data_IF_551551600607
#
_entry.id   IF_551551600607
#
_cell.length_a   1.000
_cell.length_b   1.000
_cell.length_c   1.000
_cell.angle_alpha   90.00
_cell.angle_beta   90.00
_cell.angle_gamma   90.00
#
_symmetry.space_group_name_H-M   'P 1'
#
loop_
_entity.id
_entity.type
_entity.pdbx_description
1 polymer ?
#
# COMPACT_ATOMS: atom_id res chain seq x y z
N UNK A 1 16.46 14.55 -25.80
CA UNK A 1 15.90 13.13 -24.86
C UNK A 1 15.63 12.04 -25.98
N UNK A 2 16.52 10.78 -26.58
CA UNK A 2 16.06 10.40 -27.94
C UNK A 2 15.67 9.05 -27.44
N UNK A 3 15.44 8.66 -25.97
CA UNK A 3 14.83 6.96 -25.49
C UNK A 3 13.70 7.80 -24.29
N UNK A 4 12.92 6.42 -24.86
CA UNK A 4 11.88 6.10 -23.69
C UNK A 4 12.42 5.70 -22.41
N UNK A 5 11.86 6.63 -21.68
CA UNK A 5 12.05 6.79 -19.97
C UNK A 5 10.78 6.26 -19.49
N UNK A 6 10.96 5.30 -18.38
CA UNK A 6 9.62 4.80 -17.80
C UNK A 6 9.16 5.98 -16.61
N UNK A 7 7.74 6.61 -16.80
CA UNK A 7 7.05 7.41 -15.86
C UNK A 7 7.35 7.16 -14.56
N UNK A 8 7.47 6.14 -13.85
CA UNK A 8 7.30 5.79 -12.77
C UNK A 8 9.08 6.61 -12.12
N UNK A 9 9.87 6.24 -13.06
CA UNK A 9 11.11 5.83 -12.60
C UNK A 9 11.26 7.67 -12.49
N UNK A 10 10.89 8.45 -13.42
CA UNK A 10 11.58 9.90 -13.94
C UNK A 10 10.27 11.12 -12.88
N UNK A 11 8.78 10.44 -12.30
CA UNK A 11 7.84 11.46 -12.00
C UNK A 11 7.31 10.80 -10.60
N UNK A 12 7.03 9.53 -10.81
CA UNK A 12 6.37 9.28 -9.44
C UNK A 12 6.71 8.55 -8.43
N UNK A 13 7.72 7.90 -8.52
CA UNK A 13 8.68 7.08 -7.50
C UNK A 13 9.49 7.39 -6.45
N UNK A 14 9.92 7.05 -5.28
CA UNK A 14 11.11 7.88 -4.01
C UNK A 14 12.32 7.17 -4.78
N UNK A 15 13.20 8.32 -3.86
CA UNK A 15 14.44 7.57 -4.82
C UNK A 15 14.89 6.70 -4.16
N UNK A 16 14.21 6.15 -2.73
CA UNK A 16 15.26 5.06 -1.94
C UNK A 16 14.13 3.82 -2.80
N UNK A 17 13.01 3.61 -3.48
CA UNK A 17 12.63 2.72 -3.86
C UNK A 17 13.37 2.41 -5.76
N UNK A 18 13.89 3.70 -5.81
CA UNK A 18 14.12 3.85 -7.04
C UNK A 18 15.48 2.92 -7.31
N UNK A 19 16.26 3.33 -5.91
CA UNK A 19 17.80 2.92 -5.62
C UNK A 19 17.59 1.18 -5.40
N UNK A 20 16.53 0.89 -4.65
CA UNK A 20 16.45 -0.63 -4.08
C UNK A 20 16.56 -1.52 -5.62
N UNK A 21 15.81 -1.56 -6.40
CA UNK A 21 15.31 -1.64 -7.92
C UNK A 21 16.11 -1.30 -8.61
N UNK A 22 17.85 -0.79 -8.26
CA UNK A 22 18.77 -0.19 -9.39
C UNK A 22 19.44 -1.28 -9.45
N UNK A 23 19.87 -1.12 -10.83
CA UNK A 23 20.91 -2.16 -11.46
C UNK A 23 22.80 -1.96 -10.16
N UNK A 24 22.90 -0.31 -10.10
CA UNK A 24 24.05 -0.64 -8.57
C UNK A 24 23.78 -1.82 -7.59
N UNK A 25 22.69 -1.39 -6.95
CA UNK A 25 22.12 -2.17 -5.79
C UNK A 25 22.01 -3.31 -5.70
N UNK A 26 21.19 -3.72 -7.01
CA UNK A 26 21.62 -5.25 -7.60
C UNK A 26 23.07 -5.81 -7.69
N UNK A 27 23.80 -5.28 -8.27
CA UNK A 27 25.37 -5.87 -8.81
C UNK A 27 26.45 -5.88 -6.87
N UNK A 28 26.18 -4.82 -6.45
CA UNK A 28 26.62 -4.44 -4.86
C UNK A 28 26.21 -5.68 -4.19
N UNK A 29 24.82 -6.50 -4.31
CA UNK A 29 23.99 -7.41 -3.52
C UNK A 29 25.52 -8.59 -3.80
N UNK A 30 25.09 -8.84 -5.44
CA UNK A 30 26.07 -9.57 -5.83
C UNK A 30 27.46 -9.94 -5.03
N UNK A 31 28.17 -8.94 -5.62
CA UNK A 31 29.23 -9.31 -4.64
C UNK A 31 29.42 -9.07 -3.19
N UNK A 32 28.88 -8.49 -2.11
CA UNK A 32 28.06 -9.04 -0.67
C UNK A 32 28.04 -10.38 -0.63
N UNK A 33 27.43 -10.76 -1.41
CA UNK A 33 27.11 -12.51 -1.46
C UNK A 33 28.27 -13.16 -1.90
N UNK A 34 29.15 -13.05 -2.50
CA UNK A 34 30.25 -13.89 -2.98
C UNK A 34 31.04 -13.49 -1.89
N UNK A 35 31.33 -12.37 -1.55
CA UNK A 35 32.58 -12.16 -0.05
C UNK A 35 31.71 -12.89 1.10
N UNK A 36 30.55 -12.98 1.19
CA UNK A 36 29.90 -13.78 2.33
C UNK A 36 29.89 -15.31 2.21
N UNK A 37 30.13 -15.63 0.62
CA UNK A 37 30.02 -16.72 0.30
C UNK A 37 31.89 -17.55 0.46
N UNK A 38 32.99 -16.71 0.12
CA UNK A 38 34.28 -16.71 0.36
C UNK A 38 34.32 -17.19 2.06
N UNK A 39 34.13 -16.04 2.59
CA UNK A 39 34.22 -15.70 3.72
C UNK A 39 34.07 -17.27 4.99
N UNK A 40 32.62 -17.73 4.56
CA UNK A 40 31.93 -18.52 5.37
C UNK A 40 32.84 -19.75 4.77
N UNK A 41 33.04 -20.08 3.34
CA UNK A 41 33.23 -21.09 2.73
C UNK A 41 34.93 -21.37 3.44
N UNK A 42 35.65 -20.43 4.03
CA UNK A 42 37.02 -20.23 4.63
C UNK A 42 37.02 -20.85 5.88
N UNK A 43 35.85 -20.09 6.62
CA UNK A 43 35.45 -20.32 7.57
C UNK A 43 35.46 -21.98 7.93
N UNK A 44 34.66 -22.84 7.05
CA UNK A 44 34.23 -24.33 7.03
C UNK A 44 35.69 -24.76 6.48
N UNK A 45 36.58 -24.37 6.02
CA UNK A 45 37.79 -25.03 5.89
C UNK A 45 38.29 -25.19 4.75
N UNK A 46 37.52 -24.42 3.43
CA UNK A 46 37.76 -24.09 2.28
C UNK A 46 39.47 -23.31 2.21
N UNK A 47 40.27 -23.81 0.90
CA UNK A 47 41.74 -22.94 1.15
C UNK A 47 41.42 -21.68 0.41
N UNK A 48 41.33 -20.96 1.06
CA UNK A 48 40.58 -19.37 0.59
C UNK A 48 41.96 -18.20 1.74
N UNK A 49 42.21 -17.65 1.26
CA UNK A 49 43.05 -16.58 1.96
C UNK A 49 42.69 -15.39 2.10
N UNK A 50 43.12 -14.90 3.56
CA UNK A 50 42.87 -13.25 3.74
C UNK A 50 43.11 -12.52 3.05
N UNK A 51 44.56 -12.69 1.80
CA UNK A 51 44.29 -11.50 1.08
C UNK A 51 43.31 -11.34 0.16
N UNK A 52 43.10 -12.54 -0.31
CA UNK A 52 41.58 -12.91 -1.29
C UNK A 52 40.27 -12.18 -1.02
N UNK A 53 40.13 -12.45 0.25
CA UNK A 53 38.74 -12.13 1.03
C UNK A 53 38.69 -10.38 0.67
N UNK A 54 40.15 -10.53 1.52
CA UNK A 54 40.64 -8.62 1.26
C UNK A 54 40.11 -7.69 0.10
N UNK A 55 41.07 -8.53 -1.02
CA UNK A 55 40.94 -7.99 -2.18
C UNK A 55 39.70 -7.92 -2.68
N UNK A 56 38.41 -8.70 -2.56
CA UNK A 56 37.45 -8.29 -2.76
C UNK A 56 36.35 -7.61 -2.06
N UNK A 57 36.43 -7.75 -0.64
CA UNK A 57 35.82 -6.43 0.05
C UNK A 57 36.58 -4.87 -0.40
N UNK A 58 37.66 -4.78 -0.30
CA UNK A 58 38.26 -3.35 -1.40
C UNK A 58 37.65 -3.08 -2.71
N UNK A 59 37.24 -4.37 -3.70
CA UNK A 59 36.44 -3.94 -4.85
C UNK A 59 35.08 -4.30 -4.86
N UNK A 60 34.47 -3.76 -3.90
CA UNK A 60 33.22 -4.51 -3.69
C UNK A 60 32.02 -3.54 -4.31
N UNK A 61 32.77 -2.26 -4.15
CA UNK A 61 31.89 -0.95 -4.08
C UNK A 61 32.36 -0.62 -6.02
N UNK A 62 33.61 -1.21 -6.37
CA UNK A 62 34.38 -0.62 -7.95
C UNK A 62 33.77 -1.70 -8.89
N UNK A 63 32.12 -0.72 -9.35
CA UNK A 63 31.56 -1.84 -10.66
C UNK A 63 31.64 -1.12 -11.97
N UNK A 64 32.63 -1.50 -12.75
CA UNK A 64 32.69 -1.35 -14.21
C UNK A 64 31.75 -1.94 -14.96
N UNK A 65 30.61 -1.33 -15.11
CA UNK A 65 29.62 -1.47 -15.77
C UNK A 65 29.84 -1.72 -17.44
N UNK A 66 30.69 -0.82 -18.11
CA UNK A 66 31.19 -0.74 -19.25
C UNK A 66 31.73 -2.43 -19.59
N UNK A 67 32.33 -2.78 -18.41
CA UNK A 67 32.90 -3.49 -18.95
C UNK A 67 32.28 -5.21 -18.24
N UNK A 68 31.69 -5.14 -17.76
CA UNK A 68 30.35 -5.86 -17.48
C UNK A 68 29.60 -6.23 -18.79
N UNK A 69 29.32 -5.01 -19.48
CA UNK A 69 28.22 -4.90 -20.77
C UNK A 69 29.08 -5.71 -21.69
N UNK A 70 30.42 -5.59 -22.11
CA UNK A 70 31.29 -6.43 -22.77
C UNK A 70 31.48 -7.71 -22.80
N UNK A 71 31.79 -8.44 -21.34
CA UNK A 71 31.52 -9.37 -20.84
C UNK A 71 30.18 -10.05 -21.38
N UNK A 72 29.18 -9.46 -21.18
CA UNK A 72 27.55 -9.98 -21.09
C UNK A 72 27.67 -9.97 -22.71
N UNK A 73 27.77 -8.89 -23.70
CA UNK A 73 27.63 -9.29 -24.92
C UNK A 73 28.68 -10.87 -25.46
N UNK A 74 30.03 -11.06 -25.14
CA UNK A 74 30.53 -11.91 -25.28
C UNK A 74 29.73 -13.62 -24.83
N UNK A 75 29.54 -13.45 -23.39
CA UNK A 75 29.41 -14.83 -23.08
C UNK A 75 28.01 -15.05 -22.83
N UNK A 76 27.13 -14.13 -23.96
CA UNK A 76 25.21 -14.47 -23.27
C UNK A 76 25.25 -14.68 -22.31
N UNK A 77 25.78 -14.29 -20.90
CA UNK A 77 25.69 -14.60 -19.41
C UNK A 77 25.77 -13.29 -17.93
N UNK A 78 24.31 -13.03 -17.96
CA UNK A 78 24.79 -11.84 -17.36
C UNK A 78 25.92 -12.22 -15.95
N UNK A 79 25.49 -12.96 -14.97
CA UNK A 79 26.13 -13.77 -13.88
C UNK A 79 27.43 -13.45 -14.51
N UNK A 80 27.96 -14.59 -15.30
CA UNK A 80 29.52 -14.84 -15.64
C UNK A 80 29.57 -13.47 -15.70
N UNK A 81 29.68 -12.37 -16.79
CA UNK A 81 30.35 -10.99 -17.33
C UNK A 81 30.33 -10.37 -15.64
N UNK A 82 29.40 -10.90 -14.48
CA UNK A 82 30.14 -9.85 -13.35
C UNK A 82 31.06 -10.78 -12.79
N UNK A 83 31.31 -12.53 -12.86
CA UNK A 83 32.33 -13.05 -12.19
C UNK A 83 33.14 -12.34 -13.03
N UNK A 84 33.67 -12.24 -14.37
CA UNK A 84 34.63 -11.93 -15.01
C UNK A 84 35.39 -10.83 -14.63
N UNK A 85 34.19 -9.34 -14.43
CA UNK A 85 34.39 -8.38 -14.36
C UNK A 85 34.99 -7.82 -12.57
N UNK A 86 34.30 -8.83 -11.98
CA UNK A 86 34.89 -8.76 -10.40
C UNK A 86 36.41 -9.71 -10.66
N UNK A 87 36.38 -10.71 -10.94
CA UNK A 87 37.80 -11.49 -10.83
C UNK A 87 38.92 -10.32 -11.62
N UNK A 88 38.52 -9.55 -12.76
CA UNK A 88 39.22 -8.68 -12.97
C UNK A 88 39.87 -7.51 -12.42
N UNK A 89 39.07 -7.11 -11.33
CA UNK A 89 39.21 -5.88 -10.50
C UNK A 89 39.67 -6.99 -8.90
N UNK A 90 39.75 -7.94 -9.10
CA UNK A 90 40.16 -8.81 -7.78
C UNK A 90 40.91 -10.15 -8.15
N UNK A 91 41.99 -9.46 -8.93
CA UNK A 91 42.73 -10.98 -9.60
C UNK A 91 43.45 -11.81 -8.46
N UNK A 92 43.56 -11.89 -7.19
CA UNK A 92 44.38 -12.72 -6.25
C UNK A 92 43.00 -13.57 -5.66
N UNK A 93 41.75 -13.30 -5.78
CA UNK A 93 40.31 -13.56 -5.21
C UNK A 93 39.32 -14.62 -6.95
N UNK A 94 40.31 -14.69 -8.13
CA UNK A 94 39.26 -14.56 -9.68
C UNK A 94 38.60 -16.06 -9.49
N UNK A 95 39.79 -17.01 -8.78
CA UNK A 95 39.43 -18.22 -8.66
C UNK A 95 38.54 -18.58 -7.75
N UNK A 96 38.01 -18.60 -6.59
CA UNK A 96 37.09 -17.85 -5.34
C UNK A 96 35.81 -17.74 -5.74
N UNK A 97 35.60 -16.80 -6.67
CA UNK A 97 34.09 -15.65 -6.98
C UNK A 97 33.26 -17.14 -7.62
N UNK A 98 32.43 -17.16 -6.70
CA UNK A 98 31.01 -17.65 -7.33
C UNK A 98 31.03 -19.47 -7.14
N UNK A 99 32.21 -19.89 -6.43
CA UNK A 99 32.68 -21.49 -6.00
C UNK A 99 31.67 -21.81 -5.60
N UNK A 100 31.04 -23.12 -6.26
CA UNK A 100 30.20 -24.29 -5.99
C UNK A 100 28.50 -23.30 -6.26
N UNK A 101 28.62 -22.27 -6.47
CA UNK A 101 27.37 -21.38 -6.85
C UNK A 101 26.82 -21.46 -8.18
N UNK A 102 25.81 -21.63 -8.09
CA UNK A 102 24.79 -21.38 -9.57
C UNK A 102 24.51 -19.88 -9.97
N UNK A 103 24.32 -19.75 -10.96
CA UNK A 103 23.65 -17.61 -11.09
C UNK A 103 22.76 -17.96 -10.26
N UNK A 104 21.51 -18.96 -10.17
CA UNK A 104 20.40 -18.56 -9.55
C UNK A 104 20.94 -18.10 -7.92
N UNK A 105 22.02 -18.00 -7.38
CA UNK A 105 22.82 -18.04 -5.93
C UNK A 105 22.86 -16.47 -5.99
N UNK A 106 23.43 -15.84 -6.52
CA UNK A 106 22.81 -14.20 -6.67
C UNK A 106 21.56 -13.71 -7.32
N UNK A 107 21.62 -14.45 -8.50
CA UNK A 107 20.08 -13.94 -8.60
C UNK A 107 18.85 -13.73 -7.74
N UNK A 108 18.39 -14.85 -7.00
CA UNK A 108 17.35 -15.42 -6.52
C UNK A 108 17.42 -14.40 -4.93
N UNK A 109 18.68 -14.92 -4.40
CA UNK A 109 18.88 -14.45 -2.88
C UNK A 109 18.88 -12.61 -3.14
N UNK A 110 19.15 -11.89 -4.64
CA UNK A 110 19.44 -10.47 -4.74
C UNK A 110 17.83 -10.21 -4.64
N UNK A 111 16.72 -10.94 -5.73
CA UNK A 111 15.63 -10.36 -5.28
C UNK A 111 15.07 -10.81 -4.39
N UNK A 112 14.90 -11.97 -3.38
CA UNK A 112 14.27 -12.11 -2.03
C UNK A 112 14.95 -10.95 -1.29
N UNK A 113 15.78 -10.10 -0.97
CA UNK A 113 16.54 -9.10 -0.10
C UNK A 113 15.92 -8.08 -0.65
N UNK A 114 15.51 -7.44 -2.47
CA UNK A 114 15.01 -6.18 -2.81
C UNK A 114 13.20 -6.61 -2.56
N UNK A 115 13.08 -7.69 -2.26
CA UNK A 115 11.66 -7.78 -2.27
C UNK A 115 11.41 -7.09 -0.62
N UNK A 116 12.16 -7.69 0.13
CA UNK A 116 11.75 -7.52 1.58
C UNK A 116 12.24 -6.25 1.57
N UNK A 117 13.33 -5.53 1.38
CA UNK A 117 13.84 -4.15 1.54
C UNK A 117 12.69 -3.00 0.90
N UNK A 118 12.02 -3.24 -0.24
CA UNK A 118 11.14 -3.00 -1.00
C UNK A 118 9.73 -2.79 0.16
N UNK A 119 9.07 -3.97 0.65
CA UNK A 119 8.18 -4.11 1.63
C UNK A 119 8.68 -3.18 3.04
N UNK A 120 9.88 -3.13 3.49
CA UNK A 120 10.27 -2.17 4.49
C UNK A 120 9.97 -0.70 4.68
N UNK A 121 9.92 -0.02 3.30
CA UNK A 121 10.00 1.19 2.43
C UNK A 121 8.40 1.10 2.38
N UNK A 122 7.81 0.39 1.80
CA UNK A 122 5.84 0.17 1.97
C UNK A 122 5.39 0.19 2.93
N UNK A 123 6.14 -0.69 4.49
CA UNK A 123 5.72 -0.48 5.65
C UNK A 123 5.97 0.83 5.98
N UNK A 124 7.04 1.72 5.87
CA UNK A 124 7.16 3.10 6.65
C UNK A 124 6.00 4.08 5.88
N UNK A 125 6.05 3.67 4.94
CA UNK A 125 4.66 4.58 4.08
C UNK A 125 3.81 4.48 4.41
N UNK A 126 3.18 2.84 4.71
CA UNK A 126 1.57 2.39 5.10
C UNK A 126 1.39 3.31 6.39
N UNK A 127 2.22 3.07 7.64
CA UNK A 127 2.64 3.97 8.79
C UNK A 127 1.92 5.12 9.14
N UNK A 128 2.64 5.73 7.75
CA UNK A 128 2.61 7.28 8.48
C UNK A 128 0.92 7.38 7.53
N UNK A 129 0.79 6.82 6.30
CA UNK A 129 -0.93 7.06 5.61
C UNK A 129 -2.49 6.44 6.94
N UNK A 130 -1.70 5.32 7.57
CA UNK A 130 -2.51 4.85 8.79
C UNK A 130 -2.79 6.01 9.70
N UNK A 131 -1.40 6.90 10.44
CA UNK A 131 -1.39 7.68 11.53
C UNK A 131 -1.76 8.70 10.90
N UNK A 132 -1.70 9.44 9.83
CA UNK A 132 -2.47 10.67 9.30
C UNK A 132 -3.92 10.29 9.09
N UNK A 133 -4.55 9.26 8.41
CA UNK A 133 -5.76 8.80 8.38
C UNK A 133 -6.55 8.35 9.95
N UNK A 134 -5.91 7.85 11.23
CA UNK A 134 -6.03 7.46 12.55
C UNK A 134 -6.43 9.77 13.12
N UNK A 135 -5.60 10.54 13.18
CA UNK A 135 -5.87 11.83 13.05
C UNK A 135 -6.99 12.46 13.07
N UNK A 136 -6.98 12.41 11.37
CA UNK A 136 -8.33 12.85 10.66
C UNK A 136 -9.41 11.92 11.66
N UNK A 137 -9.64 10.66 11.59
CA UNK A 137 -10.78 10.07 11.89
C UNK A 137 -11.29 10.35 14.00
N UNK A 138 -9.92 11.03 14.25
CA UNK A 138 -10.41 11.13 15.78
C UNK A 138 -11.01 13.14 15.41
N UNK A 139 -10.26 13.36 15.04
CA UNK A 139 -10.97 15.39 14.56
C UNK A 139 -12.08 15.49 14.28
N UNK A 140 -12.66 14.58 13.58
CA UNK A 140 -13.73 14.83 12.86
C UNK A 140 -14.75 13.56 13.37
N UNK A 141 -14.83 12.69 14.40
CA UNK A 141 -15.65 11.46 15.03
C UNK A 141 -16.70 12.05 15.33
N UNK A 142 -16.99 13.84 15.92
CA UNK A 142 -18.14 13.79 15.99
C UNK A 142 -18.89 14.61 14.88
N UNK A 143 -18.45 15.07 13.92
CA UNK A 143 -19.05 15.90 13.16
C UNK A 143 -19.76 15.07 11.48
N UNK A 144 -21.54 14.83 12.43
CA UNK A 144 -22.23 14.40 11.18
C UNK A 144 -21.92 14.61 9.58
N UNK A 145 -22.30 13.67 8.94
CA UNK A 145 -22.69 13.56 7.84
C UNK A 145 -23.54 12.25 7.52
N UNK A 146 -23.85 12.82 6.07
CA UNK A 146 -24.75 11.89 5.27
C UNK A 146 -24.26 10.32 5.16
N UNK A 147 -24.76 9.47 5.26
CA UNK A 147 -24.22 7.97 4.89
C UNK A 147 -25.04 7.77 3.62
N UNK A 148 -24.17 7.17 3.05
CA UNK A 148 -24.75 6.85 1.33
C UNK A 148 -24.79 4.73 1.39
N UNK A 149 -25.62 4.13 1.19
CA UNK A 149 -25.84 3.37 0.48
C UNK A 149 -26.68 2.82 -0.96
N UNK A 150 -26.09 2.18 -2.12
CA UNK A 150 -25.88 2.70 -3.20
C UNK A 150 -26.32 3.63 -4.04
N UNK A 151 -25.54 4.90 -3.71
CA UNK A 151 -24.94 6.11 -3.47
C UNK A 151 -26.51 7.47 -3.37
N UNK A 152 -27.47 6.53 -2.43
CA UNK A 152 -28.83 7.36 -2.14
C UNK A 152 -28.32 7.56 -0.67
N UNK A 153 -28.81 8.79 0.03
CA UNK A 153 -29.08 8.86 1.26
C UNK A 153 -29.36 7.88 2.30
N UNK A 154 -28.76 7.45 3.12
CA UNK A 154 -29.79 6.53 4.50
C UNK A 154 -29.62 7.40 5.50
N UNK A 155 -28.76 6.36 6.59
CA UNK A 155 -28.59 6.83 7.99
C UNK A 155 -27.52 8.10 8.23
N UNK A 156 -27.60 8.63 9.06
CA UNK A 156 -26.25 9.57 9.12
C UNK A 156 -25.32 8.53 10.03
N UNK A 157 -23.88 9.01 9.69
CA UNK A 157 -22.83 8.69 10.13
C UNK A 157 -22.18 9.60 10.60
N UNK A 158 -20.35 9.72 10.94
CA UNK A 158 -19.60 10.73 11.10
C UNK A 158 -18.84 10.65 9.91
N UNK A 159 -18.10 12.11 9.71
CA UNK A 159 -16.74 12.44 9.11
C UNK A 159 -15.84 11.15 9.19
N UNK A 160 -15.58 11.27 10.65
CA UNK A 160 -14.43 10.09 11.39
C UNK A 160 -15.04 8.89 11.46
N UNK A 161 -16.08 8.37 11.19
CA UNK A 161 -15.89 7.28 11.19
C UNK A 161 -15.92 6.29 10.24
N UNK A 162 -16.32 7.14 8.60
CA UNK A 162 -16.37 6.77 7.51
C UNK A 162 -15.11 6.89 7.37
N UNK A 163 -14.03 7.50 7.85
CA UNK A 163 -12.23 7.51 7.40
C UNK A 163 -11.82 6.28 7.93
N UNK A 164 -12.56 5.62 9.35
CA UNK A 164 -12.18 4.01 9.87
C UNK A 164 -12.66 3.03 9.08
N UNK A 165 -13.42 3.17 8.06
CA UNK A 165 -13.62 2.30 6.57
C UNK A 165 -12.58 2.27 6.17
N UNK A 166 -11.67 3.41 5.75
CA UNK A 166 -10.46 3.00 4.99
C UNK A 166 -9.14 2.23 5.57
N UNK A 167 -9.15 3.07 6.98
CA UNK A 167 -8.21 2.58 7.83
C UNK A 167 -8.44 1.00 7.81
N UNK A 168 -9.60 0.21 8.07
CA UNK A 168 -9.86 -1.01 8.39
C UNK A 168 -9.06 -1.60 7.39
N UNK A 169 -9.60 -1.26 5.79
CA UNK A 169 -8.98 -1.41 5.01
C UNK A 169 -7.29 -2.13 4.78
N UNK A 170 -6.49 -0.05 5.50
CA UNK A 170 -4.96 -0.44 5.35
C UNK A 170 -4.89 -1.53 6.10
N UNK A 171 -5.52 -1.68 7.52
CA UNK A 171 -4.93 -2.86 9.12
C UNK A 171 -5.08 -4.00 7.97
N UNK A 172 -5.98 -4.81 7.07
CA UNK A 172 -5.79 -5.85 6.65
C UNK A 172 -4.62 -6.26 5.76
N UNK A 173 -4.22 -5.01 4.89
CA UNK A 173 -3.22 -5.11 3.49
C UNK A 173 -2.00 -5.02 5.06
N UNK A 174 -1.76 -4.43 5.53
CA UNK A 174 -0.63 -4.17 6.94
C UNK A 174 -0.67 -5.46 7.40
N UNK A 175 -1.29 -6.16 8.06
CA UNK A 175 -1.25 -7.63 8.50
C UNK A 175 -0.98 -8.47 7.87
N UNK A 176 -1.41 -8.30 6.83
CA UNK A 176 -0.78 -9.47 5.48
C UNK A 176 0.76 -9.27 5.27
N UNK A 177 1.23 -7.55 5.13
CA UNK A 177 2.55 -7.29 4.86
C UNK A 177 3.88 -8.13 6.52
N UNK A 178 3.20 -7.66 7.11
CA UNK A 178 3.70 -8.17 8.39
C UNK A 178 3.97 -9.58 8.26
N UNK A 179 2.53 -10.58 8.37
CA UNK A 179 3.12 -11.59 7.95
C UNK A 179 3.97 -12.11 6.69
N UNK A 180 4.04 -11.74 5.86
CA UNK A 180 4.76 -11.46 4.52
C UNK A 180 6.13 -11.67 4.94
N UNK A 181 6.69 -10.19 5.45
CA UNK A 181 7.89 -10.39 6.24
C UNK A 181 8.30 -11.22 7.45
N UNK A 182 7.23 -11.59 8.15
CA UNK A 182 8.14 -12.56 9.12
C UNK A 182 8.26 -14.09 8.52
N UNK A 183 7.42 -14.86 7.60
CA UNK A 183 7.56 -15.97 6.52
C UNK A 183 8.40 -15.87 5.66
N UNK A 184 9.36 -14.97 4.84
CA UNK A 184 9.37 -14.85 4.00
C UNK A 184 11.02 -15.38 4.52
N UNK A 185 11.67 -16.09 3.36
CA UNK A 185 12.83 -16.84 3.58
C UNK A 185 14.00 -16.60 2.54
N UNK A 186 14.95 -16.97 2.97
CA UNK A 186 16.40 -16.86 2.18
C UNK A 186 16.17 -18.24 1.16
N UNK A 187 16.86 -18.42 0.06
CA UNK A 187 16.88 -19.41 -0.91
C UNK A 187 18.50 -19.87 -0.78
N UNK A 188 19.00 -19.37 -0.06
CA UNK A 188 20.41 -20.24 0.58
C UNK A 188 21.56 -20.65 -0.78
N UNK A 189 22.14 -21.86 -0.25
CA UNK A 189 23.21 -22.71 -1.22
C UNK A 189 22.33 -24.03 -1.58
N UNK A 190 21.42 -23.64 -2.58
CA UNK A 190 20.70 -24.94 -3.07
C UNK A 190 21.68 -25.35 -4.69
N UNK A 191 22.12 -24.67 -5.08
CA UNK A 191 23.10 -25.62 -6.25
C UNK A 191 22.19 -25.75 -7.35
N UNK A 192 22.63 -26.10 -8.58
CA UNK A 192 21.40 -26.25 -9.74
C UNK A 192 20.33 -26.61 -9.89
N UNK A 193 19.78 -27.82 -8.90
CA UNK A 193 18.73 -28.57 -8.65
C UNK A 193 18.30 -28.33 -7.46
N UNK A 194 18.60 -28.11 -6.34
CA UNK A 194 17.89 -27.89 -4.79
C UNK A 194 18.89 -28.62 -4.24
N UNK A 195 19.99 -29.60 -4.99
CA UNK A 195 20.21 -30.79 -3.94
C UNK A 195 21.45 -30.47 -2.92
N UNK A 196 22.18 -28.66 -3.52
CA UNK A 196 23.47 -28.49 -3.04
C UNK A 196 24.50 -29.09 -3.22
N UNK A 197 24.48 -30.46 -4.52
CA UNK A 197 25.78 -30.98 -4.95
C UNK A 197 26.95 -30.31 -4.83
N UNK A 198 27.09 -29.39 -5.30
CA UNK A 198 28.58 -28.91 -5.98
C UNK A 198 28.77 -28.67 -4.59
N UNK A 199 27.87 -28.11 -3.31
CA UNK A 199 29.15 -27.65 -2.01
C UNK A 199 28.99 -28.90 -1.31
N UNK A 200 28.30 -30.03 -1.52
CA UNK A 200 28.73 -30.82 -0.07
C UNK A 200 29.91 -31.60 -1.39
N UNK A 201 30.25 -31.43 -2.74
CA UNK A 201 31.32 -32.00 -3.03
C UNK A 201 32.55 -31.03 -2.35
N UNK A 202 32.22 -29.83 -2.72
CA UNK A 202 33.09 -28.87 -1.74
C UNK A 202 33.80 -29.17 -0.77
N UNK A 203 32.85 -29.84 0.02
CA UNK A 203 33.15 -30.31 1.57
C UNK A 203 33.39 -31.70 1.44
N UNK A 204 33.86 -32.86 0.35
CA UNK A 204 33.89 -33.92 0.72
C UNK A 204 33.00 -34.80 1.39
N UNK A 205 31.59 -34.54 1.05
CA UNK A 205 30.38 -34.75 1.70
C UNK A 205 29.86 -34.44 2.98
N UNK A 206 30.53 -33.78 3.41
CA UNK A 206 30.40 -33.50 5.36
C UNK A 206 28.84 -32.15 4.62
N UNK A 207 27.28 -32.61 5.14
CA UNK A 207 26.32 -31.98 5.00
C UNK A 207 26.55 -30.95 6.24
N UNK A 208 26.70 -31.23 7.48
CA UNK A 208 26.73 -30.25 8.80
C UNK A 208 27.28 -29.02 7.93
N UNK A 209 28.33 -28.90 7.22
CA UNK A 209 28.72 -27.71 6.80
C UNK A 209 27.93 -26.89 5.55
N UNK A 210 27.62 -27.93 5.01
CA UNK A 210 26.49 -27.44 3.94
C UNK A 210 25.04 -26.64 4.93
N UNK A 211 24.73 -27.60 5.48
CA UNK A 211 23.55 -26.47 6.02
C UNK A 211 24.50 -25.20 6.84
N UNK A 212 25.54 -25.58 7.79
CA UNK A 212 26.02 -24.33 8.53
C UNK A 212 26.02 -23.55 7.51
N UNK A 213 26.64 -23.34 6.25
CA UNK A 213 26.59 -21.80 5.35
C UNK A 213 25.52 -21.70 4.72
N UNK A 214 24.77 -22.41 4.39
CA UNK A 214 22.98 -21.90 4.21
C UNK A 214 22.46 -21.15 5.58
N UNK A 215 22.56 -21.32 6.96
CA UNK A 215 22.00 -20.66 7.82
C UNK A 215 23.08 -20.04 8.15
N UNK A 216 24.21 -19.56 8.15
CA UNK A 216 24.93 -18.53 8.78
C UNK A 216 25.06 -17.39 7.20
N UNK A 217 24.66 -17.77 5.76
CA UNK A 217 24.53 -17.10 4.86
C UNK A 217 23.22 -16.15 5.19
N UNK A 218 22.34 -16.96 5.08
CA UNK A 218 20.70 -16.22 5.47
C UNK A 218 21.00 -15.40 6.52
N UNK A 219 21.35 -15.93 7.57
CA UNK A 219 21.82 -14.54 8.83
C UNK A 219 22.46 -13.37 8.54
N UNK A 220 23.41 -13.55 7.80
CA UNK A 220 24.51 -12.35 7.22
C UNK A 220 23.57 -11.07 6.77
N UNK A 221 22.49 -11.71 5.82
CA UNK A 221 21.72 -11.22 4.92
C UNK A 221 20.37 -10.59 6.25
N UNK A 222 20.10 -10.88 6.99
CA UNK A 222 18.86 -10.54 8.05
C UNK A 222 17.47 -11.36 7.83
N UNK A 223 17.96 -12.69 7.18
CA UNK A 223 16.84 -13.75 7.10
C UNK A 223 16.46 -14.59 8.22
N UNK A 224 16.01 -15.13 9.22
CA UNK A 224 15.93 -15.96 9.95
C UNK A 224 15.99 -17.35 9.38
N UNK A 225 15.03 -17.42 8.66
CA UNK A 225 14.87 -18.98 7.75
C UNK A 225 15.38 -18.99 6.55
N UNK A 226 16.26 -20.00 6.34
CA UNK A 226 16.37 -20.50 5.11
C UNK A 226 15.09 -21.43 4.56
N UNK A 227 14.87 -21.68 3.12
CA UNK A 227 14.13 -22.45 2.49
C UNK A 227 14.32 -23.83 2.71
N UNK A 228 13.91 -25.03 2.93
CA UNK A 228 14.00 -26.47 3.43
C UNK A 228 14.47 -27.51 1.78
N UNK A 229 13.54 -27.07 1.25
CA UNK A 229 13.80 -27.55 -0.19
C UNK A 229 13.49 -25.42 -0.81
N UNK A 230 14.08 -26.09 -2.15
CA UNK A 230 14.02 -25.65 -3.80
C UNK A 230 14.27 -25.95 -4.86
N UNK A 231 14.29 -25.72 -5.94
CA UNK A 231 14.62 -26.36 -7.29
C UNK A 231 15.87 -25.81 -7.76
N UNK A 232 16.12 -25.30 -8.47
CA UNK A 232 17.63 -24.30 -8.81
C UNK A 232 17.13 -22.46 -8.32
N UNK A 233 15.65 -22.40 -8.43
CA UNK A 233 15.51 -21.53 -8.09
C UNK A 233 14.42 -21.18 -6.71
N UNK A 234 14.04 -20.01 -5.85
CA UNK A 234 13.08 -20.30 -5.24
C UNK A 234 11.57 -20.34 -5.72
N UNK A 235 10.27 -21.15 -5.29
CA UNK A 235 9.14 -21.05 -5.62
C UNK A 235 8.97 -19.60 -5.76
N UNK A 236 8.52 -19.61 -7.38
CA UNK A 236 7.88 -18.39 -7.66
C UNK A 236 6.50 -17.71 -7.36
N UNK A 237 6.29 -18.70 -6.77
CA UNK A 237 4.83 -18.24 -5.87
C UNK A 237 5.20 -17.31 -4.96
N UNK A 238 6.30 -16.76 -4.72
CA UNK A 238 7.28 -16.07 -3.45
C UNK A 238 6.31 -14.75 -4.36
N UNK A 239 6.84 -14.46 -5.85
CA UNK A 239 6.61 -13.57 -6.17
C UNK A 239 5.08 -13.03 -6.29
N UNK A 240 4.60 -14.28 -6.90
CA UNK A 240 3.02 -13.84 -6.65
C UNK A 240 2.66 -13.16 -5.58
N UNK A 241 2.88 -14.45 -4.43
CA UNK A 241 2.62 -13.54 -3.15
C UNK A 241 2.71 -12.18 -3.08
N UNK A 242 3.81 -11.52 -2.96
CA UNK A 242 4.27 -10.27 -3.56
C UNK A 242 3.42 -9.47 -4.26
N UNK A 243 2.97 -10.14 -5.59
CA UNK A 243 2.43 -9.09 -6.50
C UNK A 243 0.81 -9.36 -5.69
N UNK A 244 0.31 -10.11 -5.34
CA UNK A 244 -0.96 -9.47 -4.38
C UNK A 244 -0.82 -8.76 -3.46
N UNK A 245 0.21 -8.95 -2.38
CA UNK A 245 0.11 -7.91 -1.48
C UNK A 245 0.21 -6.64 -2.19
N UNK A 246 0.87 -6.54 -2.90
CA UNK A 246 0.96 -4.76 -3.39
C UNK A 246 -0.28 -4.38 -4.15
N UNK A 247 -0.97 -5.61 -4.72
CA UNK A 247 -2.06 -5.37 -5.39
C UNK A 247 -3.59 -5.14 -4.35
N UNK A 248 -3.08 -6.01 -3.24
CA UNK A 248 -4.51 -5.58 -2.45
C UNK A 248 -4.20 -4.14 -1.71
N UNK A 249 -2.98 -3.79 -1.25
CA UNK A 249 -2.79 -2.17 -1.03
C UNK A 249 -2.90 -0.64 -2.43
N UNK A 250 -3.09 -1.24 -3.47
CA UNK A 250 -3.30 -0.52 -4.76
C UNK A 250 -4.74 -0.91 -4.48
N UNK A 251 -5.68 -1.34 -4.25
CA UNK A 251 -7.14 -1.73 -4.14
C UNK A 251 -7.85 -0.49 -2.89
N UNK A 252 -6.74 -0.63 -1.57
CA UNK A 252 -7.36 0.05 -0.42
C UNK A 252 -7.15 1.64 -1.02
N UNK A 253 -6.25 2.03 -1.38
CA UNK A 253 -5.97 3.39 -2.24
C UNK A 253 -6.81 3.84 -3.30
N UNK A 254 -7.02 3.11 -3.92
CA UNK A 254 -8.04 3.01 -5.17
C UNK A 254 -9.89 3.39 -4.69
N UNK A 255 -9.64 2.50 -3.67
CA UNK A 255 -11.47 2.86 -2.66
C UNK A 255 -11.54 4.06 -1.97
N UNK A 256 -10.44 4.38 -1.22
CA UNK A 256 -10.46 5.57 -0.33
C UNK A 256 -10.14 6.82 -1.68
N UNK A 257 -9.68 7.15 -2.69
CA UNK A 257 -9.80 8.22 -4.03
C UNK A 257 -11.00 7.86 -4.54
N UNK A 258 -11.88 6.81 -5.00
CA UNK A 258 -13.09 6.75 -5.26
C UNK A 258 -14.15 7.77 -4.53
N UNK A 259 -13.67 7.44 -3.30
CA UNK A 259 -14.64 7.24 -2.15
C UNK A 259 -14.46 9.33 -2.03
N UNK A 260 -12.96 9.72 -2.07
CA UNK A 260 -12.39 11.47 -2.05
C UNK A 260 -13.62 12.13 -3.45
N UNK A 261 -13.45 11.25 -4.46
CA UNK A 261 -13.69 12.13 -6.10
C UNK A 261 -14.87 12.13 -5.46
N UNK A 262 -16.21 11.51 -5.52
CA UNK A 262 -17.28 11.52 -5.01
C UNK A 262 -17.64 12.76 -3.64
N UNK A 263 -16.75 12.55 -2.82
CA UNK A 263 -16.75 13.75 -1.63
C UNK A 263 -16.54 15.01 -1.86
N UNK A 264 -15.89 15.26 -3.28
CA UNK A 264 -14.86 16.25 -4.28
C UNK A 264 -16.28 16.82 -4.59
N UNK A 265 -16.90 15.86 -5.32
CA UNK A 265 -18.29 16.20 -6.36
C UNK A 265 -19.35 17.07 -5.51
N UNK A 266 -19.56 16.30 -4.05
CA UNK A 266 -20.56 16.97 -3.27
C UNK A 266 -20.17 17.60 -2.67
N UNK A 267 -18.86 18.58 -2.94
CA UNK A 267 -18.06 19.47 -2.30
C UNK A 267 -17.91 19.85 -1.02
N UNK A 268 -17.92 18.56 -0.54
CA UNK A 268 -17.95 18.11 0.73
C UNK A 268 -16.36 17.80 2.00
N UNK A 269 -15.53 17.47 1.11
CA UNK A 269 -14.56 17.39 1.51
C UNK A 269 -13.56 17.08 0.16
N UNK A 270 -12.08 17.80 0.00
CA UNK A 270 -11.37 18.19 -1.50
C UNK A 270 -9.78 17.54 -0.94
N UNK A 271 -8.93 17.12 -1.59
CA UNK A 271 -8.19 17.09 -1.83
C UNK A 271 -7.17 18.03 -1.55
N UNK A 272 -5.66 18.29 -0.82
CA UNK A 272 -5.11 19.77 -0.94
C UNK A 272 -4.87 20.23 -2.22
N UNK A 273 -4.79 21.69 -2.30
CA UNK A 273 -5.14 22.68 -3.65
C UNK A 273 -3.75 23.52 -3.17
N UNK A 274 -2.64 23.88 -4.06
CA UNK A 274 -1.55 24.46 -3.95
C UNK A 274 -2.12 25.97 -4.81
N UNK A 275 -0.79 27.00 -3.97
CA UNK A 275 -1.78 28.40 -4.40
C UNK A 275 -1.27 28.63 -5.72
N UNK A 276 -0.18 27.96 -6.25
CA UNK A 276 0.56 27.84 -8.10
C UNK A 276 -0.11 26.78 -8.96
N UNK A 277 -1.35 25.98 -8.25
CA UNK A 277 -1.38 24.99 -9.16
C UNK A 277 -2.99 24.94 -10.00
N UNK A 278 -2.85 25.13 -11.15
CA UNK A 278 -3.67 25.10 -12.13
C UNK A 278 -4.91 23.71 -12.09
N UNK A 279 -5.79 23.22 -11.97
CA UNK A 279 -7.14 22.80 -11.76
C UNK A 279 -7.47 22.53 -13.41
N UNK A 280 -7.35 23.66 -14.03
CA UNK A 280 -7.86 23.52 -15.25
C UNK A 280 -7.57 24.53 -16.19
N UNK A 281 -7.11 23.70 -17.46
CA UNK A 281 -6.53 24.65 -18.77
C UNK A 281 -8.04 25.47 -19.23
N UNK A 282 -8.96 25.78 -18.64
CA UNK A 282 -9.75 26.35 -19.17
C UNK A 282 -10.93 26.48 -18.07
N UNK A 283 -10.83 26.34 -17.19
CA UNK A 283 -12.12 26.70 -16.35
C UNK A 283 -11.11 27.32 -14.82
N UNK A 284 -11.22 28.47 -14.96
CA UNK A 284 -9.53 28.85 -13.86
C UNK A 284 -10.37 28.73 -12.12
N UNK A 285 -11.50 28.27 -11.80
CA UNK A 285 -11.94 28.07 -10.66
C UNK A 285 -11.76 26.74 -10.20
N UNK A 286 -11.87 25.85 -11.41
CA UNK A 286 -12.21 24.29 -11.37
C UNK A 286 -11.06 23.92 -10.90
N UNK A 287 -11.45 22.71 -9.29
CA UNK A 287 -10.41 22.23 -9.36
C UNK A 287 -10.66 20.30 -8.93
N UNK A 288 -9.74 20.18 -10.16
CA UNK A 288 -9.84 18.78 -10.14
C UNK A 288 -9.13 17.84 -9.00
N UNK A 289 -9.67 16.61 -8.88
CA UNK A 289 -8.83 15.58 -7.67
C UNK A 289 -7.75 14.72 -8.66
N UNK A 290 -6.67 15.38 -8.83
CA UNK A 290 -5.75 14.95 -9.88
C UNK A 290 -4.97 13.93 -9.00
N UNK A 291 -5.30 14.04 -8.14
CA UNK A 291 -3.69 13.03 -7.09
C UNK A 291 -4.58 12.05 -7.21
N UNK A 292 -6.08 11.87 -6.77
CA UNK A 292 -6.84 11.11 -6.61
C UNK A 292 -7.08 10.16 -7.70
N UNK A 293 -7.08 10.89 -8.86
CA UNK A 293 -7.30 10.39 -10.25
C UNK A 293 -5.96 9.58 -10.19
N UNK A 294 -4.42 9.91 -10.08
CA UNK A 294 -3.12 9.40 -10.24
C UNK A 294 -3.24 8.06 -9.56
N UNK A 295 -3.88 8.19 -8.24
CA UNK A 295 -3.64 7.07 -7.39
C UNK A 295 -4.60 5.44 -8.22
N UNK A 296 -5.71 6.44 -8.61
CA UNK A 296 -6.54 5.42 -9.33
C UNK A 296 -6.07 4.67 -10.38
N UNK A 297 -5.19 5.39 -11.03
CA UNK A 297 -4.59 5.36 -12.19
C UNK A 297 -3.20 4.08 -11.69
N UNK A 298 -2.69 4.36 -11.11
CA UNK A 298 -1.11 3.32 -10.89
C UNK A 298 -2.09 2.50 -10.05
N UNK A 299 -3.10 2.46 -9.56
CA UNK A 299 -3.83 1.33 -9.05
C UNK A 299 -4.50 0.21 -9.67
N UNK A 300 -4.78 0.57 -10.77
CA UNK A 300 -5.20 -0.11 -11.93
C UNK A 300 -4.36 -1.10 -12.69
N UNK A 301 -2.82 -0.24 -13.06
CA UNK A 301 -1.26 -0.51 -13.53
C UNK A 301 -1.12 -1.60 -12.53
N UNK A 302 -1.15 -1.56 -11.31
CA UNK A 302 -0.50 -2.41 -10.34
C UNK A 302 -1.52 -3.63 -10.42
N UNK A 303 -2.90 -3.86 -9.93
CA UNK A 303 -4.07 -4.71 -10.15
C UNK A 303 -3.77 -5.59 -11.51
N UNK A 304 -2.76 -4.88 -12.87
CA UNK A 304 -2.97 -5.96 -13.91
C UNK A 304 -2.13 -6.11 -14.49
N UNK A 305 -0.60 -5.59 -13.89
CA UNK A 305 0.48 -6.47 -13.67
C UNK A 305 0.69 -7.62 -12.38
N UNK A 306 0.22 -7.49 -11.64
CA UNK A 306 0.47 -8.36 -10.57
C UNK A 306 -0.16 -9.91 -10.63
N UNK A 307 -1.21 -10.09 -12.26
CA UNK A 307 -1.57 -11.08 -12.64
C UNK A 307 -0.65 -12.08 -13.34
N UNK A 308 0.79 -11.61 -14.33
CA UNK A 308 1.70 -12.02 -14.74
C UNK A 308 2.63 -12.95 -13.74
N UNK A 309 3.02 -12.52 -12.39
CA UNK A 309 3.22 -12.56 -11.64
C UNK A 309 3.17 -14.41 -11.09
N UNK A 310 1.38 -14.07 -10.58
CA UNK A 310 0.78 -15.49 -10.50
C UNK A 310 0.97 -16.56 -11.56
N UNK A 311 0.95 -16.08 -13.43
CA UNK A 311 0.81 -17.13 -13.98
C UNK A 311 2.42 -17.33 -14.63
N UNK A 312 3.40 -17.15 -14.08
CA UNK A 312 4.68 -17.52 -14.03
C UNK A 312 4.93 -18.36 -12.79
N UNK A 313 4.64 -18.33 -11.96
CA UNK A 313 4.05 -19.28 -10.70
C UNK A 313 3.40 -20.35 -11.02
N UNK A 314 2.22 -20.43 -12.00
CA UNK A 314 1.74 -21.88 -12.13
C UNK A 314 2.34 -22.22 -13.42
N UNK A 315 3.39 -21.81 -14.29
CA UNK A 315 3.88 -22.45 -15.70
C UNK A 315 5.32 -22.51 -15.31
N UNK A 316 5.87 -22.92 -14.33
CA UNK A 316 7.53 -23.28 -13.84
C UNK A 316 7.45 -24.86 -14.05
N UNK A 317 8.44 -25.47 -14.74
CA UNK A 317 8.87 -26.73 -14.81
C UNK A 317 9.86 -27.75 -14.33
N UNK A 318 9.69 -28.47 -13.71
CA UNK A 318 10.64 -28.87 -12.69
C UNK A 318 11.04 -28.19 -11.99
N UNK A 319 12.73 -28.46 -11.61
CA UNK A 319 13.37 -27.26 -11.10
C UNK A 319 13.71 -26.34 -11.50
N UNK A 320 13.16 -25.72 -13.30
CA UNK A 320 13.31 -24.16 -13.72
C UNK A 320 12.91 -24.07 -14.69
N UNK A 321 12.04 -23.23 -15.36
CA UNK A 321 12.14 -22.85 -16.32
C UNK A 321 12.51 -21.06 -16.94
N UNK A 322 12.96 -20.91 -17.97
CA UNK A 322 13.78 -19.40 -17.89
C UNK A 322 12.43 -18.38 -17.95
N UNK A 323 11.18 -18.40 -18.56
CA UNK A 323 9.92 -17.63 -18.83
C UNK A 323 9.63 -16.76 -17.58
N UNK A 324 10.17 -17.14 -16.33
CA UNK A 324 10.02 -16.21 -15.22
C UNK A 324 10.91 -14.79 -15.05
N UNK A 325 12.56 -15.08 -15.91
CA UNK A 325 13.25 -14.13 -15.66
C UNK A 325 13.22 -12.76 -16.70
N UNK A 326 12.49 -12.63 -17.88
CA UNK A 326 12.23 -11.76 -18.24
C UNK A 326 10.67 -10.76 -17.51
N UNK A 327 9.58 -11.94 -17.42
CA UNK A 327 8.28 -11.38 -16.43
C UNK A 327 8.74 -10.61 -15.08
N UNK A 328 9.71 -11.52 -14.08
CA UNK A 328 9.39 -10.82 -12.83
C UNK A 328 10.83 -9.60 -13.58
N UNK A 329 11.56 -9.27 -13.78
CA UNK A 329 12.48 -8.07 -14.18
C UNK A 329 11.40 -6.49 -13.96
N UNK A 330 10.14 -7.05 -15.26
CA UNK A 330 9.27 -6.26 -15.52
C UNK A 330 7.95 -6.13 -14.02
N UNK A 331 7.49 -6.93 -13.65
CA UNK A 331 6.35 -6.91 -12.99
C UNK A 331 6.83 -6.44 -11.64
N UNK A 332 8.01 -7.02 -11.29
CA UNK A 332 8.16 -6.89 -9.43
C UNK A 332 8.68 -5.71 -9.21
N UNK A 333 9.58 -5.23 -9.86
CA UNK A 333 10.23 -3.84 -9.64
C UNK A 333 8.80 -2.71 -9.88
N UNK A 334 8.18 -2.93 -10.99
CA UNK A 334 7.18 -1.93 -11.38
C UNK A 334 5.68 -2.06 -10.50
N UNK A 335 5.26 -2.47 -10.00
CA UNK A 335 4.54 -3.05 -9.03
C UNK A 335 4.74 -2.02 -7.66
N UNK A 336 6.40 -2.12 -7.25
CA UNK A 336 6.98 -1.67 -5.91
C UNK A 336 7.21 -0.49 -6.40
N UNK A 337 7.51 0.27 -7.71
CA UNK A 337 7.50 1.34 -7.82
C UNK A 337 6.20 2.46 -8.01
N UNK A 338 5.20 1.61 -8.36
CA UNK A 338 4.00 2.05 -8.56
C UNK A 338 2.78 1.61 -7.15
N UNK A 339 3.48 1.10 -6.60
CA UNK A 339 2.30 1.46 -4.79
C UNK A 339 3.46 2.29 -3.76
N UNK A 340 4.94 2.37 -3.87
CA UNK A 340 5.45 3.55 -3.58
C UNK A 340 5.21 5.08 -3.94
N UNK A 341 4.67 5.23 -5.26
CA UNK A 341 4.13 6.29 -5.75
C UNK A 341 2.53 6.82 -5.28
N UNK A 342 1.65 5.62 -5.08
CA UNK A 342 0.69 5.75 -4.42
C UNK A 342 0.40 5.62 -3.45
N UNK A 343 1.21 5.51 -2.56
CA UNK A 343 1.41 6.14 -0.55
C UNK A 343 2.42 7.02 -0.56
N UNK A 344 2.95 7.56 -0.97
CA UNK A 344 3.85 9.30 -1.29
C UNK A 344 2.54 10.20 -1.66
N UNK A 345 1.72 10.02 -2.68
CA UNK A 345 0.81 10.58 -3.22
C UNK A 345 -0.78 10.62 -2.30
N UNK A 346 -0.88 9.24 -1.30
CA UNK A 346 -1.92 9.08 -0.56
C UNK A 346 -1.49 10.21 0.80
N UNK A 347 -0.18 10.14 1.54
CA UNK A 347 0.23 10.93 2.63
C UNK A 347 0.34 12.19 1.74
N UNK A 348 0.30 13.30 0.70
CA UNK A 348 0.47 14.47 1.09
C UNK A 348 -0.87 14.30 1.10
N UNK A 349 -2.32 13.48 0.11
CA UNK A 349 -3.58 14.52 -0.11
C UNK A 349 -3.67 14.26 1.75
N UNK A 350 -3.25 13.48 2.56
CA UNK A 350 -3.60 13.47 4.17
C UNK A 350 -3.09 14.51 4.56
N UNK A 351 -1.91 15.44 4.19
CA UNK A 351 -1.47 16.18 4.81
C UNK A 351 -2.46 17.72 4.53
N UNK A 352 -3.13 17.86 3.41
CA UNK A 352 -3.81 18.86 2.99
C UNK A 352 -5.30 18.39 3.11
N UNK A 353 -5.85 17.61 3.63
CA UNK A 353 -7.39 17.47 3.24
C UNK A 353 -8.29 18.35 3.46
N UNK A 354 -9.14 19.10 2.98
CA UNK A 354 -10.18 19.79 3.21
C UNK A 354 -12.08 19.39 3.70
N UNK A 355 -12.54 19.70 4.63
CA UNK A 355 -13.32 19.44 4.94
C UNK A 355 -14.35 20.50 5.14
N UNK A 356 -15.49 20.57 4.49
CA UNK A 356 -16.60 21.79 4.47
C UNK A 356 -17.34 21.64 5.31
N UNK A 357 -17.32 21.72 6.67
CA UNK A 357 -18.23 21.64 7.87
C UNK A 357 -19.68 21.99 7.13
N UNK A 358 -19.85 23.08 7.06
CA UNK A 358 -21.34 24.06 6.62
C UNK A 358 -21.81 23.56 5.49
N UNK A 359 -20.80 23.13 4.07
CA UNK A 359 -21.46 22.36 3.04
C UNK A 359 -22.00 20.74 3.75
N UNK A 360 -21.14 20.51 4.36
CA UNK A 360 -21.94 18.58 5.27
C UNK A 360 -23.08 18.82 5.87
N UNK A 361 -22.86 19.76 6.14
CA UNK A 361 -24.50 20.28 7.33
C UNK A 361 -25.67 20.76 6.55
N UNK A 362 -25.58 21.56 5.11
CA UNK A 362 -26.53 22.34 4.28
C UNK A 362 -27.07 20.62 3.65
N UNK A 363 -26.05 19.50 3.42
CA UNK A 363 -26.96 18.75 2.61
C UNK A 363 -27.38 17.47 3.67
N UNK A 364 -27.33 17.54 5.13
CA UNK A 364 -28.01 16.58 5.95
C UNK A 364 -29.51 17.19 6.30
N UNK A 365 -29.42 18.92 6.02
CA UNK A 365 -30.27 19.43 6.41
C UNK A 365 -31.67 19.25 5.03
N UNK A 366 -31.29 18.83 3.95
CA UNK A 366 -31.88 18.74 2.85
C UNK A 366 -32.59 17.27 2.80
N UNK A 367 -32.35 16.21 3.84
CA UNK A 367 -32.32 15.27 3.61
C UNK A 367 -33.49 14.36 5.03
N UNK A 368 -32.36 15.18 6.38
CA UNK A 368 -32.45 15.16 7.59
C UNK A 368 -34.11 15.41 8.04
N UNK A 369 -34.66 15.83 7.77
CA UNK A 369 -36.15 16.46 7.90
C UNK A 369 -36.92 15.53 7.57
N UNK A 370 -36.65 14.55 6.50
CA UNK A 370 -37.51 13.01 6.22
C UNK A 370 -37.01 11.77 7.40
N UNK A 371 -35.75 11.60 7.70
CA UNK A 371 -35.47 10.75 8.04
C UNK A 371 -35.75 10.84 9.65
N UNK A 372 -36.14 12.12 10.32
CA UNK A 372 -36.43 12.66 11.32
C UNK A 372 -38.05 12.37 11.75
N UNK A 373 -39.15 12.00 10.67
CA UNK A 373 -40.30 11.92 10.85
C UNK A 373 -40.62 10.62 12.10
N UNK A 374 -39.70 9.47 11.64
CA UNK A 374 -40.11 8.38 12.86
C UNK A 374 -39.96 8.94 14.01
N UNK A 375 -38.82 9.77 14.49
CA UNK A 375 -38.81 10.35 15.90
C UNK A 375 -39.81 11.17 16.42
N UNK A 376 -40.50 11.94 15.27
CA UNK A 376 -41.30 13.08 15.71
C UNK A 376 -42.69 12.42 15.68
N UNK A 377 -42.75 11.31 15.12
CA UNK A 377 -44.28 10.67 15.53
C UNK A 377 -44.39 9.70 17.04
N UNK A 378 -43.34 9.54 17.26
CA UNK A 378 -42.17 8.73 18.64
C UNK A 378 -42.69 9.67 19.53
N UNK A 379 -42.25 11.11 19.42
CA UNK A 379 -42.55 11.86 20.34
C UNK A 379 -44.09 12.70 20.66
N UNK A 380 -44.60 13.10 19.40
CA UNK A 380 -46.08 13.44 19.38
C UNK A 380 -46.80 12.44 20.04
N UNK A 381 -46.70 10.84 19.97
CA UNK A 381 -47.30 9.93 20.72
C UNK A 381 -47.37 10.02 21.72
N UNK A 382 -45.79 9.91 22.60
CA UNK A 382 -45.58 10.52 23.53
C UNK A 382 -46.54 11.65 24.32
N UNK A 383 -46.54 12.69 23.53
CA UNK A 383 -47.47 14.25 24.33
C UNK A 383 -49.14 13.78 23.90
N UNK A 384 -49.29 12.68 23.78
CA UNK A 384 -50.69 11.94 23.95
C UNK A 384 -51.17 11.94 22.57
N UNK A 385 -50.64 11.78 21.76
CA UNK A 385 -51.52 11.71 20.17
C UNK A 385 -51.50 10.43 19.77
N UNK A 386 -52.72 10.22 18.80
CA UNK A 386 -52.86 9.05 18.05
C UNK A 386 -51.55 8.75 16.88
N UNK A 387 -51.14 7.48 17.15
CA UNK A 387 -50.22 7.37 16.26
C UNK A 387 -50.47 6.92 15.11
N UNK A 388 -51.72 6.77 14.62
CA UNK A 388 -52.19 6.49 13.05
C UNK A 388 -52.42 7.79 12.39
N UNK A 389 -53.00 8.78 13.40
CA UNK A 389 -53.46 10.10 12.81
C UNK A 389 -52.09 10.83 12.68
N UNK A 390 -51.49 11.24 13.36
CA UNK A 390 -50.11 11.29 13.63
C UNK A 390 -49.23 10.46 12.10
N UNK A 391 -48.90 9.69 12.17
CA UNK A 391 -48.50 8.96 10.83
C UNK A 391 -48.97 9.52 9.70
N UNK A 392 -50.32 9.95 9.36
CA UNK A 392 -50.98 10.11 8.35
C UNK A 392 -50.90 11.37 8.12
N UNK A 393 -51.13 12.40 8.80
CA UNK A 393 -50.69 13.94 8.70
C UNK A 393 -49.13 13.74 8.28
N UNK A 394 -47.86 13.26 8.97
CA UNK A 394 -46.62 13.92 8.72
C UNK A 394 -46.41 13.22 6.84
N UNK A 395 -47.03 11.99 6.97
CA UNK A 395 -46.98 11.48 5.14
C UNK A 395 -47.48 12.65 4.39
N UNK A 396 -48.55 13.08 4.61
CA UNK A 396 -49.45 14.49 3.81
C UNK A 396 -48.08 15.29 3.91
N UNK A 397 -47.43 15.90 4.73
CA UNK A 397 -46.57 17.04 4.84
C UNK A 397 -45.34 16.44 4.03
N UNK A 398 -44.94 15.51 4.16
CA UNK A 398 -43.76 14.80 3.73
C UNK A 398 -44.22 14.70 2.07
N UNK A 399 -44.86 13.83 1.46
CA UNK A 399 -45.35 14.33 0.07
C UNK A 399 -45.41 15.39 -0.63
N UNK A 400 -46.31 16.72 0.41
CA UNK A 400 -45.83 18.07 -0.85
C UNK A 400 -44.56 18.43 -0.18
N UNK A 401 -43.88 18.04 0.71
CA UNK A 401 -42.63 18.65 0.96
C UNK A 401 -41.64 17.98 0.51
N UNK A 402 -41.98 16.88 0.17
CA UNK A 402 -41.03 16.06 -1.45
C UNK A 402 -41.62 16.51 -2.72
N UNK A 403 -43.08 16.79 -3.03
CA UNK A 403 -42.97 17.76 -4.45
C UNK A 403 -42.03 18.96 -4.55
N UNK A 404 -42.00 19.82 -3.66
CA UNK A 404 -41.50 20.80 -3.77
C UNK A 404 -40.02 20.88 -4.00
N UNK A 405 -39.71 19.96 -2.82
CA UNK A 405 -38.15 19.74 -3.72
C UNK A 405 -37.87 18.99 -4.71
N UNK A 406 -38.35 18.23 -4.97
CA UNK A 406 -38.04 17.63 -6.54
C UNK A 406 -38.94 18.49 -7.74
N UNK A 407 -40.18 18.89 -7.96
CA UNK A 407 -40.60 19.26 -9.02
C UNK A 407 -39.92 20.98 -9.03
N UNK A 408 -40.53 21.46 -7.67
CA UNK A 408 -39.84 23.11 -8.09
C UNK A 408 -38.31 23.51 -7.69
N UNK A 409 -37.96 22.81 -7.12
CA UNK A 409 -36.42 22.73 -6.78
C UNK A 409 -36.14 23.79 -5.51
N UNK A 410 -37.18 23.57 -4.57
CA UNK A 410 -37.29 25.03 -3.61
C UNK A 410 -36.76 23.69 -2.46
N UNK A 411 -35.80 24.51 -1.04
CA UNK A 411 -35.69 23.80 -0.14
C UNK A 411 -36.69 22.67 0.92
N UNK A 412 -36.34 21.93 1.33
CA UNK A 412 -37.36 21.04 2.24
C UNK A 412 -37.94 21.90 3.52
N UNK A 413 -38.78 21.82 3.53
CA UNK A 413 -39.53 22.75 4.13
C UNK A 413 -40.92 22.08 5.21
N UNK A 414 -40.38 20.77 5.23
CA UNK A 414 -40.75 19.44 6.17
C UNK A 414 -41.42 20.24 7.39
N UNK A 415 -40.34 20.84 7.74
CA UNK A 415 -40.05 21.11 9.32
C UNK A 415 -41.01 22.26 9.73
N UNK A 416 -41.09 23.00 8.58
CA UNK A 416 -41.67 24.34 9.06
C UNK A 416 -43.48 23.87 8.69
N UNK A 417 -44.21 22.97 7.97
CA UNK A 417 -45.24 22.45 7.72
C UNK A 417 -45.53 22.19 8.98
N UNK A 418 -44.58 20.89 9.86
CA UNK A 418 -44.84 20.20 10.93
C UNK A 418 -45.09 21.60 12.14
N UNK A 419 -44.30 22.16 12.04
CA UNK A 419 -44.20 23.30 13.62
C UNK A 419 -45.57 24.29 13.19
N UNK A 420 -45.91 24.37 12.05
CA UNK A 420 -47.22 25.07 11.77
C UNK A 420 -48.49 24.70 11.73
N UNK A 421 -48.81 23.07 12.30
CA UNK A 421 -49.89 22.17 12.04
C UNK A 421 -49.95 22.40 13.27
N UNK A 422 -51.00 22.11 13.91
CA UNK A 422 -52.23 23.01 15.03
C UNK A 422 -52.46 21.53 15.72
N UNK A 423 -52.84 20.59 14.26
CA UNK A 423 -53.48 19.12 14.77
C UNK A 423 -51.91 18.41 15.90
N UNK A 424 -50.89 18.93 15.70
CA UNK A 424 -49.81 18.32 16.53
C UNK A 424 -49.53 18.87 17.67
N UNK A 425 -49.45 18.02 18.70
CA UNK A 425 -49.18 18.44 20.43
C UNK A 425 -48.10 19.08 20.76
N UNK A 426 -47.16 18.28 19.99
CA UNK A 426 -45.56 19.05 20.42
C UNK A 426 -44.59 20.49 20.00
N UNK A 427 -44.40 21.12 21.34
CA UNK A 427 -43.57 22.30 21.05
C UNK A 427 -42.82 22.29 20.16
N UNK A 428 -42.92 23.18 19.39
CA UNK A 428 -41.77 23.99 18.48
C UNK A 428 -40.34 23.61 18.70
N UNK A 429 -39.75 23.95 20.09
CA UNK A 429 -38.48 23.76 20.73
C UNK A 429 -38.25 22.05 20.62
N UNK A 430 -39.03 21.56 20.78
CA UNK A 430 -38.77 19.94 20.93
C UNK A 430 -38.77 19.72 19.70
N UNK A 431 -39.26 19.89 18.39
CA UNK A 431 -38.80 19.37 17.45
C UNK A 431 -37.70 19.86 16.91
N UNK A 432 -37.30 21.13 16.99
CA UNK A 432 -35.60 21.62 16.87
C UNK A 432 -34.53 20.52 17.65
N UNK A 433 -35.13 20.51 18.57
CA UNK A 433 -34.34 19.58 19.22
C UNK A 433 -34.01 18.12 18.87
N UNK A 434 -35.39 17.75 18.73
CA UNK A 434 -35.52 16.41 17.95
C UNK A 434 -34.74 16.83 16.18
N UNK A 435 -34.62 17.11 15.77
CA UNK A 435 -33.84 17.39 14.61
C UNK A 435 -32.56 17.89 14.16
N UNK A 436 -31.90 17.92 15.67
CA UNK A 436 -30.20 17.82 15.87
C UNK A 436 -29.50 16.99 15.28
N UNK A 437 -28.88 17.04 14.19
CA UNK A 437 -27.90 15.98 13.71
C UNK A 437 -27.43 14.58 14.39
N UNK A 438 -26.79 15.22 15.57
CA UNK A 438 -26.50 14.51 16.46
C UNK A 438 -26.93 13.84 17.46
N UNK A 439 -28.23 13.39 17.01
CA UNK A 439 -29.08 12.64 17.83
C UNK A 439 -29.41 11.09 16.82
N UNK A 440 -28.83 11.74 15.74
CA UNK A 440 -29.05 10.45 14.53
C UNK A 440 -27.63 9.57 13.58
N UNK A 441 -26.48 9.57 15.10
CA UNK A 441 -25.00 9.48 14.19
C UNK A 441 -25.53 7.93 14.87
N UNK A 442 -26.05 7.75 16.01
CA UNK A 442 -25.72 6.28 17.09
C UNK A 442 -24.32 6.34 17.48
N UNK A 443 -23.67 5.39 17.42
CA UNK A 443 -22.89 5.16 18.58
C UNK A 443 -21.42 5.31 17.11
N UNK A 444 -21.44 6.22 15.79
CA UNK A 444 -20.23 6.35 15.51
C UNK A 444 -18.94 7.26 16.12
N UNK A 445 -19.16 8.16 16.92
CA UNK A 445 -17.56 8.87 17.59
C UNK A 445 -17.20 7.68 18.77
N UNK A 446 -18.60 6.76 19.27
CA UNK A 446 -17.30 5.80 19.71
C UNK A 446 -16.62 4.70 19.44
N UNK A 447 -17.10 4.32 18.13
CA UNK A 447 -16.66 3.05 17.62
C UNK A 447 -15.61 4.01 16.77
N UNK A 448 -15.51 5.34 16.81
CA UNK A 448 -14.37 5.35 16.13
C UNK A 448 -12.90 5.57 17.10
N UNK A 449 -13.28 6.05 18.34
CA UNK A 449 -12.39 6.05 19.11
C UNK A 449 -11.62 4.30 19.26
N UNK A 450 -12.76 3.29 19.92
CA UNK A 450 -12.28 2.63 20.54
C UNK A 450 -11.55 1.57 19.58
N UNK A 451 -12.35 1.90 17.91
CA UNK A 451 -11.00 1.53 16.96
C UNK A 451 -9.85 1.96 16.52
N UNK A 452 -9.54 3.23 16.75
CA UNK A 452 -8.48 3.80 16.65
C UNK A 452 -7.60 3.18 18.32
N UNK A 453 -8.30 3.20 18.92
CA UNK A 453 -7.53 3.27 20.42
C UNK A 453 -6.79 1.43 20.45
N UNK A 454 -8.21 0.47 19.80
CA UNK A 454 -7.46 -1.25 20.35
C UNK A 454 -7.14 -1.47 19.11
N UNK A 455 -6.98 -1.33 17.83
CA UNK A 455 -6.46 -1.49 16.41
C UNK A 455 -5.56 -0.59 15.59
N UNK A 456 -5.45 0.33 16.28
CA UNK A 456 -4.43 1.27 14.74
C UNK A 456 -3.47 1.64 16.42
N UNK A 457 -3.50 1.97 17.27
CA UNK A 457 -2.58 2.64 18.27
C UNK A 457 -1.50 1.71 18.25
N UNK A 458 -1.78 -0.04 18.80
CA UNK A 458 -0.72 -0.86 18.91
C UNK A 458 0.37 -1.04 17.76
N UNK A 459 -0.10 -0.40 16.33
CA UNK A 459 0.40 -0.67 15.47
C UNK A 459 1.41 0.85 15.09
N UNK A 460 1.32 1.69 15.50
CA UNK A 460 1.47 3.20 15.71
C UNK A 460 2.58 3.06 17.13
N UNK A 461 2.38 2.41 17.89
CA UNK A 461 3.18 2.48 19.45
C UNK A 461 4.46 1.39 18.69
N UNK A 462 4.19 0.24 18.11
CA UNK A 462 5.12 -0.18 17.73
C UNK A 462 6.29 -0.11 16.92
N UNK A 463 6.15 0.87 15.68
CA UNK A 463 6.42 1.41 14.87
C UNK A 463 6.88 3.17 14.74
N UNK A 464 6.63 3.71 15.83
CA UNK A 464 6.81 4.69 16.30
C UNK A 464 8.04 5.85 15.32
N UNK A 465 9.14 4.64 15.52
CA UNK A 465 10.45 4.91 14.78
C UNK A 465 10.34 5.75 13.56
N UNK A 466 8.69 5.26 12.54
CA UNK A 466 8.70 5.01 11.00
C UNK A 466 7.86 6.05 11.14
N UNK A 467 7.27 6.89 11.88
CA UNK A 467 6.50 7.80 11.93
C UNK A 467 6.87 9.22 11.70
N UNK A 468 6.51 10.02 10.83
CA UNK A 468 6.62 11.76 10.50
C UNK A 468 7.50 12.05 9.22
N UNK A 469 7.23 10.90 8.24
CA UNK A 469 7.03 11.28 6.67
C UNK A 469 6.43 12.71 6.42
N UNK A 470 7.55 13.03 6.12
CA UNK A 470 6.92 14.55 4.97
C UNK A 470 7.20 13.98 3.52
N UNK A 471 6.22 14.43 2.66
CA UNK A 471 6.54 14.16 1.61
C UNK A 471 6.11 15.05 0.01
N UNK A 472 7.37 15.55 -0.42
CA UNK A 472 7.23 16.72 -1.22
C UNK A 472 7.22 15.76 -2.45
N UNK A 473 5.86 16.46 -3.33
CA UNK A 473 6.12 15.59 -4.73
C UNK A 473 5.93 16.33 -5.94
N UNK A 474 7.19 15.28 -6.53
CA UNK A 474 7.92 15.39 -8.17
C UNK A 474 6.72 16.45 -8.59
N UNK A 475 5.34 15.83 -9.03
CA UNK A 475 4.48 16.31 -9.99
C UNK A 475 3.06 16.30 -9.20
#
# INVERSE_FOLDING_TARGET
>A
MNSYKNPLEERYSSEEMLYNFSPENKFRTWRQLWIALAEIEKDLGLDISDEQIAQLKEQAQNIDFAKAAEYEKKFRHDVMAHVHTYGDAAPLAKGIIHLGATSAFVGDNTDLIQIRDGLLIIRKQLVNVIKKLSDFALKYKDLPTLGFTHFQPAQLTTVGKRATLWLQSLLLDFEELEFFLETLRFRGVKGTTGTAASFLELFSGDYTKVKHLDKELSRRFGFEKVFGVSGQTYDRKIDAKAATLLSNIAQSAHKFTNDLRLLQNLKEIEEPFEKSQIGSSAMAYKRNPMRSERIGALAKFVMSVSSGSAMVASTQWFERTLDDSANKRLTIPQAFLAVDAILLIWNNIMDGLVVYENRIRKHIMEELPFMATEYIIMEEVKAGGDRQEIHETIRQHSMEASKKVKLEGKENDLIERIMNDNSLKMDKSKIMEVIDPKNFIGFAPVQTEEFIKNEVQPILDKYQDLVGLSVDLKV
#
